data_IF_094811466399
#
_entry.id   IF_094811466399
#
_cell.length_a   1.000
_cell.length_b   1.000
_cell.length_c   1.000
_cell.angle_alpha   90.00
_cell.angle_beta   90.00
_cell.angle_gamma   90.00
#
_symmetry.space_group_name_H-M   'P 1'
#
loop_
_entity.id
_entity.type
_entity.pdbx_description
1 polymer ?
#
# COMPACT_ATOMS: atom_id res chain seq x y z
N UNK A 1 3.05 -1.11 -6.06
CA UNK A 1 3.14 -0.48 -4.65
C UNK A 1 2.35 -2.14 -3.62
N UNK A 2 2.55 -1.75 -2.17
CA UNK A 2 1.77 -2.45 -1.41
C UNK A 2 1.33 -1.67 -0.10
N UNK A 3 -0.39 -1.80 0.18
CA UNK A 3 -0.38 -1.28 1.75
C UNK A 3 -0.14 -2.63 2.61
N UNK A 4 -0.26 -2.56 3.68
CA UNK A 4 -0.38 -3.31 5.31
C UNK A 4 -1.04 -3.11 6.21
N UNK A 5 -2.21 -3.39 6.94
CA UNK A 5 -2.19 -2.68 8.15
C UNK A 5 -1.91 -3.87 9.30
N UNK A 6 -0.97 -3.16 10.23
CA UNK A 6 -0.67 -4.33 11.38
C UNK A 6 0.24 -5.00 10.82
N UNK A 7 0.92 -5.37 9.62
CA UNK A 7 2.08 -6.32 9.28
C UNK A 7 1.32 -7.39 8.53
N UNK A 8 -0.13 -7.37 8.38
CA UNK A 8 -0.78 -8.95 7.98
C UNK A 8 -0.92 -8.65 6.37
N UNK A 9 -1.43 -9.13 5.26
CA UNK A 9 -1.70 -9.42 4.11
C UNK A 9 -1.30 -8.88 3.61
N UNK A 10 -0.49 -7.72 2.35
CA UNK A 10 -0.87 -6.72 1.24
C UNK A 10 -1.59 -6.40 0.79
N UNK A 11 -2.64 -5.51 0.32
CA UNK A 11 -3.41 -5.16 -0.87
C UNK A 11 -2.36 -4.37 -1.94
N UNK A 12 -2.36 -4.93 -2.99
CA UNK A 12 -1.24 -4.31 -4.11
C UNK A 12 -1.80 -3.86 -4.68
N UNK A 13 -1.00 -2.13 -5.56
CA UNK A 13 -1.73 -1.31 -6.44
C UNK A 13 -1.95 -2.54 -7.46
N UNK A 14 -3.13 -2.04 -7.97
CA UNK A 14 -3.56 -2.05 -9.64
C UNK A 14 -2.51 -2.46 -11.02
N UNK A 15 -1.97 -0.95 -10.53
CA UNK A 15 -1.28 -0.86 -11.65
C UNK A 15 0.34 -1.15 -11.54
N UNK A 16 1.06 -2.40 -12.18
CA UNK A 16 2.23 -2.56 -11.57
C UNK A 16 3.30 -1.32 -11.67
N UNK A 17 3.43 -0.50 -13.04
CA UNK A 17 3.77 0.76 -13.21
C UNK A 17 3.81 1.84 -12.19
N UNK A 18 2.81 1.95 -11.26
CA UNK A 18 2.34 3.03 -10.35
C UNK A 18 3.66 3.75 -9.68
N UNK A 19 4.91 2.82 -9.38
CA UNK A 19 5.97 3.75 -8.58
C UNK A 19 6.81 4.32 -9.77
N UNK A 20 6.68 4.15 -10.90
CA UNK A 20 7.44 4.82 -12.00
C UNK A 20 6.55 6.05 -12.43
N UNK A 21 5.56 6.22 -11.89
CA UNK A 21 4.50 7.57 -12.53
C UNK A 21 5.53 8.75 -11.75
N UNK A 22 5.90 9.78 -12.22
CA UNK A 22 6.76 10.71 -12.43
C UNK A 22 5.30 12.06 -11.55
N UNK A 23 4.72 11.97 -11.38
CA UNK A 23 3.03 13.01 -10.92
C UNK A 23 2.69 12.13 -9.79
N UNK A 24 1.60 13.24 -8.92
CA UNK A 24 1.23 13.00 -8.28
C UNK A 24 -0.17 11.94 -8.39
N UNK A 25 -0.57 10.95 -7.76
CA UNK A 25 -1.51 9.80 -7.95
C UNK A 25 -2.41 9.44 -6.64
N UNK A 26 -3.73 9.52 -6.14
CA UNK A 26 -4.48 9.37 -5.52
C UNK A 26 -4.21 7.47 -5.49
N UNK A 27 -4.81 7.07 -4.35
CA UNK A 27 -4.84 5.69 -4.19
C UNK A 27 -5.60 5.58 -3.41
N UNK A 28 -7.27 5.38 -3.33
CA UNK A 28 -8.09 5.16 -2.92
C UNK A 28 -8.23 3.32 -2.71
N UNK A 29 -8.26 3.00 -1.75
CA UNK A 29 -7.91 1.92 -1.50
C UNK A 29 -9.53 0.93 -0.28
N UNK A 30 -10.43 0.82 -1.14
CA UNK A 30 -11.72 0.29 -0.08
C UNK A 30 -11.34 -0.44 0.84
N UNK A 31 -11.56 -0.18 1.94
CA UNK A 31 -11.40 -0.85 2.82
C UNK A 31 -11.38 -1.91 3.16
N UNK A 32 -12.62 -2.67 2.43
CA UNK A 32 -13.14 -3.68 2.18
C UNK A 32 -11.79 -4.87 2.00
N UNK A 33 -11.04 -4.44 0.82
CA UNK A 33 -10.17 -5.10 0.02
C UNK A 33 -8.92 -5.77 1.51
N UNK A 34 -8.91 -4.86 2.71
CA UNK A 34 -8.67 -5.37 3.65
C UNK A 34 -8.85 -6.48 4.72
N UNK A 35 -10.21 -6.39 4.70
CA UNK A 35 -11.15 -6.79 5.70
C UNK A 35 -11.04 -8.36 4.69
N UNK A 36 -11.61 -8.55 3.41
CA UNK A 36 -11.15 -9.70 2.52
C UNK A 36 -9.65 -10.89 3.18
N UNK A 37 -9.23 -9.72 3.41
CA UNK A 37 -7.59 -10.50 3.96
C UNK A 37 -7.57 -10.73 5.23
N UNK A 38 -8.64 -10.32 6.14
CA UNK A 38 -8.79 -11.08 7.51
C UNK A 38 -8.24 -9.86 8.48
N UNK A 39 -8.23 -8.24 7.70
CA UNK A 39 -7.73 -7.55 8.95
C UNK A 39 -9.12 -6.64 9.59
N UNK A 40 -8.61 -6.68 10.65
CA UNK A 40 -9.51 -5.74 11.52
C UNK A 40 -9.37 -3.96 11.16
N UNK A 41 -10.10 -3.39 10.46
CA UNK A 41 -10.17 -2.13 9.89
C UNK A 41 -10.57 -1.00 10.82
N UNK A 42 -10.84 -2.24 12.35
CA UNK A 42 -11.45 -0.80 13.43
C UNK A 42 -10.43 -0.55 14.62
N UNK A 43 -9.07 -1.59 14.45
CA UNK A 43 -8.26 -1.34 14.71
C UNK A 43 -6.87 -1.35 14.30
N UNK A 44 -6.72 -0.67 13.60
CA UNK A 44 -5.45 0.05 12.80
C UNK A 44 -4.58 0.55 13.85
N UNK A 45 -3.12 0.33 13.84
CA UNK A 45 -2.54 0.88 15.02
C UNK A 45 -1.16 1.03 13.96
N UNK A 46 -0.85 0.41 12.96
CA UNK A 46 0.22 0.81 12.02
C UNK A 46 -0.09 0.58 10.46
N UNK A 47 0.87 1.38 9.76
CA UNK A 47 0.26 1.53 8.35
C UNK A 47 2.08 1.06 7.78
N UNK A 48 2.07 0.06 6.68
CA UNK A 48 3.22 -0.43 5.88
C UNK A 48 3.32 0.32 4.58
N UNK A 49 4.07 1.29 4.19
CA UNK A 49 3.92 1.47 2.72
C UNK A 49 5.13 0.84 1.74
N UNK A 50 4.94 0.18 0.96
CA UNK A 50 6.05 -0.83 0.14
C UNK A 50 6.02 -0.33 -1.25
N UNK A 51 7.41 -0.42 -1.29
CA UNK A 51 7.94 -0.89 -3.18
C UNK A 51 7.59 -2.27 -3.49
N UNK A 52 7.41 -3.04 -4.54
CA UNK A 52 8.29 -4.39 -4.95
C UNK A 52 6.93 -5.36 -4.16
N UNK A 53 7.12 -6.21 -4.05
CA UNK A 53 6.77 -7.41 -3.75
C UNK A 53 7.08 -8.30 -1.89
N UNK A 54 6.23 -8.01 -1.18
CA UNK A 54 6.00 -8.30 0.55
C UNK A 54 6.49 -9.64 0.57
N UNK A 55 6.01 -10.60 -0.32
CA UNK A 55 6.42 -11.87 0.00
C UNK A 55 7.35 -12.10 -0.59
N UNK A 56 7.31 -11.59 -1.97
CA UNK A 56 8.88 -12.38 -2.50
C UNK A 56 9.54 -11.03 -3.03
N UNK A 57 10.20 -10.69 -1.67
CA UNK A 57 11.84 -9.72 -2.51
C UNK A 57 12.49 -9.47 -3.48
N UNK A 58 12.52 -8.91 -4.44
CA UNK A 58 13.37 -9.10 -5.01
C UNK A 58 14.53 -7.73 -4.97
N UNK A 59 15.96 -8.09 -5.10
CA UNK A 59 17.00 -6.77 -5.20
C UNK A 59 16.70 -6.02 -5.81
N UNK A 60 17.39 -4.62 -5.80
CA UNK A 60 17.66 -3.91 -7.02
C UNK A 60 16.59 -2.93 -7.11
N UNK A 61 16.94 -1.54 -7.72
CA UNK A 61 16.08 -0.38 -7.81
C UNK A 61 16.73 0.71 -6.78
N UNK A 62 16.87 1.75 -7.03
CA UNK A 62 16.53 3.09 -6.46
C UNK A 62 15.99 4.18 -6.85
N UNK A 63 15.38 5.08 -5.72
CA UNK A 63 14.14 6.19 -6.07
C UNK A 63 14.26 6.86 -4.94
N UNK A 64 13.74 8.13 -5.28
CA UNK A 64 13.02 8.73 -4.11
C UNK A 64 11.31 8.54 -3.81
N UNK A 65 10.82 8.77 -3.47
CA UNK A 65 9.07 8.38 -3.05
C UNK A 65 8.35 9.70 -2.05
N UNK A 66 7.99 10.16 -2.49
CA UNK A 66 6.89 11.33 -1.79
C UNK A 66 5.55 10.74 -1.45
N UNK A 67 5.45 10.50 -0.26
CA UNK A 67 3.45 10.44 -0.05
C UNK A 67 2.79 11.61 1.04
N UNK A 68 1.86 11.76 0.87
CA UNK A 68 0.84 13.19 1.61
C UNK A 68 -0.41 12.30 1.91
N UNK A 69 -1.39 13.04 2.40
CA UNK A 69 -2.55 12.94 2.64
C UNK A 69 -2.83 11.43 2.94
N UNK A 70 -2.16 10.69 4.05
CA UNK A 70 -2.67 9.15 4.16
C UNK A 70 -3.20 9.41 5.37
N UNK A 71 -4.44 8.83 5.45
CA UNK A 71 -6.04 8.78 6.00
C UNK A 71 -6.99 8.23 5.27
N UNK A 72 -8.54 7.85 6.75
CA UNK A 72 -9.12 7.38 6.16
C UNK A 72 -9.95 8.51 5.95
N UNK A 73 -11.02 8.55 4.52
CA UNK A 73 -11.67 9.10 4.20
C UNK A 73 -13.01 8.84 3.54
N UNK A 74 -14.73 9.51 3.98
CA UNK A 74 -16.04 8.89 3.28
C UNK A 74 -15.65 8.32 2.12
#
# INVERSE_FOLDING_TARGET
LYVTLNGGLPVIHEDPAAAQIGAWMPWDIPLQSFVDKGADVTNATSITLGIGDKIGLQPGGTGTMYFDDIGVHP
#
